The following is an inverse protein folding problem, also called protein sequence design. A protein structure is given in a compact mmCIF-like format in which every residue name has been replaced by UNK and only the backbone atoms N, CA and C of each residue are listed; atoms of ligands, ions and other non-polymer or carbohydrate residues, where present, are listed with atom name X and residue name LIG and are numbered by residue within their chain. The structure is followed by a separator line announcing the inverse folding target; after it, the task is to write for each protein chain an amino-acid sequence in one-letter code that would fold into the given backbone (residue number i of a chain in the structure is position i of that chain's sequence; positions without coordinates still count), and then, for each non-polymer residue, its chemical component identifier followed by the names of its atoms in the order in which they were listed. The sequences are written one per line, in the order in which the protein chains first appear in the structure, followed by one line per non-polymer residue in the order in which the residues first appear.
data_IF_417555173613
#
_entry.id   IF_417555173613
#
_cell.length_a   1.000
_cell.length_b   1.000
_cell.length_c   1.000
_cell.angle_alpha   90.00
_cell.angle_beta   90.00
_cell.angle_gamma   90.00
#
_symmetry.space_group_name_H-M   'P 1'
#
loop_
_entity.id
_entity.type
_entity.pdbx_description
1 polymer ?
#
# COMPACT_ATOMS: atom_id res chain seq x y z
N UNK A 1 2.32 14.60 10.65
CA UNK A 1 2.29 15.82 11.86
C UNK A 1 1.07 14.87 12.96
N UNK A 2 1.68 14.12 13.47
CA UNK A 2 1.38 13.58 15.02
C UNK A 2 0.99 14.21 15.83
N UNK A 3 1.62 15.07 16.17
CA UNK A 3 1.67 16.39 17.13
C UNK A 3 0.31 17.52 17.02
N UNK A 4 -0.34 17.02 15.94
CA UNK A 4 -1.92 17.93 15.61
C UNK A 4 -3.06 17.45 15.95
N UNK A 5 -3.88 17.88 16.12
CA UNK A 5 -5.12 17.14 16.15
C UNK A 5 -5.56 16.90 14.44
N UNK A 6 -6.30 15.77 14.14
CA UNK A 6 -6.33 15.67 12.49
C UNK A 6 -7.17 16.82 11.82
N UNK A 7 -8.18 17.18 12.31
CA UNK A 7 -8.89 17.81 11.83
C UNK A 7 -7.38 19.72 11.35
N UNK A 8 -7.06 19.79 12.17
CA UNK A 8 -6.24 20.59 11.94
C UNK A 8 -5.12 20.58 11.19
N UNK A 9 -4.90 19.12 10.68
CA UNK A 9 -4.08 18.49 10.05
C UNK A 9 -4.51 18.67 8.41
N UNK A 10 -5.92 18.70 8.41
CA UNK A 10 -6.37 18.78 7.40
C UNK A 10 -7.36 19.99 6.94
N UNK A 11 -7.27 20.98 8.05
CA UNK A 11 -7.14 22.26 7.55
C UNK A 11 -5.66 22.57 7.26
N UNK A 12 -4.62 22.49 7.48
CA UNK A 12 -3.40 23.00 6.76
C UNK A 12 -3.14 22.58 5.39
N UNK A 13 -3.94 21.16 5.52
CA UNK A 13 -3.19 20.64 3.76
C UNK A 13 -4.26 21.62 2.83
N UNK A 14 -5.70 21.43 2.86
CA UNK A 14 -6.51 22.68 2.40
C UNK A 14 -6.29 23.71 2.17
N UNK A 15 -5.58 24.36 3.13
CA UNK A 15 -4.63 25.91 3.09
C UNK A 15 -3.94 25.87 2.05
N UNK A 16 -2.98 24.62 2.09
CA UNK A 16 -1.57 24.68 1.03
C UNK A 16 -2.06 24.65 -0.45
N UNK A 17 -3.65 23.80 -0.56
CA UNK A 17 -4.32 23.77 -1.63
C UNK A 17 -4.57 24.79 -2.46
N UNK A 18 -5.35 25.80 -1.26
CA UNK A 18 -5.80 26.89 -1.38
C UNK A 18 -5.00 28.01 -2.18
N UNK A 19 -3.85 28.35 -1.55
CA UNK A 19 -2.31 28.70 -1.32
C UNK A 19 -1.55 28.21 -2.89
N UNK A 20 -1.71 27.06 -3.36
CA UNK A 20 -1.02 27.13 -4.65
C UNK A 20 -2.31 27.50 -6.04
N UNK A 21 -3.54 27.22 -5.58
CA UNK A 21 -4.25 27.28 -6.86
C UNK A 21 -4.11 28.61 -7.20
N UNK A 22 -4.22 29.78 -6.05
CA UNK A 22 -4.25 31.25 -6.57
C UNK A 22 -2.60 31.49 -6.39
N UNK A 23 -1.51 31.17 -6.27
CA UNK A 23 -0.18 31.59 -6.53
C UNK A 23 0.42 30.63 -7.28
N UNK A 24 0.43 29.41 -8.05
CA UNK A 24 0.69 28.65 -9.04
C UNK A 24 -0.64 28.88 -10.16
N UNK A 25 -1.51 28.30 -9.72
CA UNK A 25 -2.40 28.36 -11.01
C UNK A 25 -3.29 29.70 -11.18
N UNK A 26 -3.10 30.58 -10.78
CA UNK A 26 -3.54 31.80 -11.33
C UNK A 26 -4.74 31.74 -10.93
N UNK A 27 -5.83 30.99 -10.17
CA UNK A 27 -7.13 30.60 -10.37
C UNK A 27 -7.41 30.78 -8.63
N UNK A 28 -8.97 31.19 -8.67
CA UNK A 28 -9.74 30.53 -7.09
C UNK A 28 -11.01 29.65 -8.12
N UNK A 29 -10.91 29.45 -6.72
CA UNK A 29 -11.87 28.06 -7.14
C UNK A 29 -13.41 28.86 -6.49
N UNK A 30 -14.42 28.71 -7.19
CA UNK A 30 -15.90 28.83 -7.34
C UNK A 30 -16.32 28.23 -6.47
N UNK A 31 -15.69 27.02 -5.92
CA UNK A 31 -16.49 26.12 -4.75
C UNK A 31 -15.66 25.24 -4.22
N UNK A 32 -15.10 24.94 -2.96
CA UNK A 32 -14.47 24.46 -2.44
C UNK A 32 -15.36 23.24 -1.68
N UNK A 33 -15.11 21.95 -2.25
CA UNK A 33 -15.84 20.54 -1.82
C UNK A 33 -15.37 20.42 -0.07
N UNK A 34 -15.93 19.75 0.84
CA UNK A 34 -15.50 19.40 2.09
C UNK A 34 -14.42 18.05 1.84
N UNK A 35 -13.08 18.30 2.95
CA UNK A 35 -12.52 17.73 2.88
C UNK A 35 -12.80 16.16 2.89
N UNK A 36 -11.83 15.14 2.24
CA UNK A 36 -12.17 14.13 2.77
C UNK A 36 -12.04 13.40 4.17
N UNK A 37 -12.29 12.78 4.76
CA UNK A 37 -11.95 12.22 6.15
C UNK A 37 -11.64 11.00 6.46
N UNK A 38 -10.57 10.58 6.79
CA UNK A 38 -10.55 9.13 6.80
C UNK A 38 -10.00 8.56 8.66
N UNK A 39 -9.67 7.47 8.38
CA UNK A 39 -9.13 6.76 10.00
C UNK A 39 -7.77 7.73 10.13
N UNK A 40 -7.48 7.89 11.28
CA UNK A 40 -6.07 8.81 11.50
C UNK A 40 -4.64 7.82 11.77
N UNK A 41 -5.33 6.70 12.45
CA UNK A 41 -4.66 5.43 12.59
C UNK A 41 -4.68 3.87 11.94
N UNK A 42 -4.33 3.02 12.01
CA UNK A 42 -4.45 1.66 11.06
C UNK A 42 -4.82 2.05 9.67
N UNK A 43 -4.31 2.95 9.02
CA UNK A 43 -4.68 3.01 7.61
C UNK A 43 -4.14 2.72 6.38
N UNK A 44 -2.89 2.06 6.91
CA UNK A 44 -1.83 2.16 6.03
C UNK A 44 -1.58 0.59 5.52
N UNK A 45 -2.42 0.34 4.20
CA UNK A 45 -2.59 -1.27 3.99
C UNK A 45 -1.04 -1.56 3.00
N UNK A 46 -0.56 -0.46 3.10
CA UNK A 46 1.39 -0.58 2.01
C UNK A 46 2.08 -0.24 2.65
N UNK A 47 3.51 -1.44 3.31
CA UNK A 47 4.76 -0.57 3.57
C UNK A 47 5.49 -1.02 2.93
N UNK A 48 6.90 -0.64 2.98
CA UNK A 48 7.72 -0.55 2.32
C UNK A 48 8.77 -0.46 3.74
N UNK A 49 9.75 -1.69 4.46
CA UNK A 49 10.02 -1.55 5.36
C UNK A 49 11.54 -1.89 4.88
N UNK A 50 13.00 -0.82 5.97
CA UNK A 50 14.17 -1.33 5.44
C UNK A 50 14.13 -2.49 6.09
N UNK A 51 15.65 -3.27 5.94
CA UNK A 51 16.00 -4.22 6.97
C UNK A 51 17.38 -4.15 7.00
N UNK A 52 17.89 -4.01 8.13
CA UNK A 52 19.99 -3.88 8.01
C UNK A 52 20.33 -4.62 9.25
N UNK A 53 21.07 -5.49 8.89
CA UNK A 53 22.01 -5.89 10.14
C UNK A 53 23.06 -4.96 10.39
N UNK A 54 23.35 -5.14 11.79
CA UNK A 54 24.05 -3.82 12.89
C UNK A 54 25.18 -4.67 13.36
N UNK A 55 26.38 -4.33 12.99
CA UNK A 55 26.92 -5.68 13.29
C UNK A 55 27.74 -5.39 14.99
N UNK A 56 27.41 -3.94 15.63
CA UNK A 56 27.80 -3.82 16.62
C UNK A 56 26.57 -4.17 17.63
N UNK A 57 25.58 -4.32 17.70
CA UNK A 57 24.44 -5.01 18.21
C UNK A 57 24.26 -6.34 17.92
N UNK A 58 25.12 -7.45 17.02
CA UNK A 58 24.40 -8.40 16.80
C UNK A 58 22.73 -8.77 16.14
N UNK A 59 21.96 -7.47 15.66
CA UNK A 59 21.20 -7.49 15.53
C UNK A 59 20.38 -7.47 14.36
N UNK A 60 19.32 -7.75 13.77
CA UNK A 60 18.65 -6.75 12.75
C UNK A 60 17.80 -5.54 13.03
N UNK A 61 17.78 -4.74 12.29
CA UNK A 61 16.44 -3.72 12.52
C UNK A 61 15.88 -3.58 11.04
N UNK A 62 14.48 -4.12 11.23
CA UNK A 62 12.96 -3.32 10.46
C UNK A 62 12.61 -2.56 10.95
N UNK A 63 12.45 -1.61 9.61
CA UNK A 63 11.62 -0.58 9.91
C UNK A 63 11.46 0.63 9.39
N UNK A 64 10.81 1.88 9.40
CA UNK A 64 11.58 3.24 8.69
C UNK A 64 12.56 3.54 8.25
N UNK A 65 12.96 4.64 7.66
CA UNK A 65 14.34 5.51 7.66
C UNK A 65 13.39 6.51 8.30
N UNK A 66 14.83 7.03 9.10
CA UNK A 66 14.91 8.47 9.95
C UNK A 66 14.57 9.37 8.44
N UNK A 67 13.89 10.47 9.01
CA UNK A 67 13.63 11.98 8.02
C UNK A 67 15.23 12.17 7.84
N UNK A 68 15.44 11.88 6.21
CA UNK A 68 16.59 12.76 5.66
C UNK A 68 17.66 11.32 5.76
N UNK A 69 17.66 10.59 6.11
CA UNK A 69 18.66 9.65 6.78
C UNK A 69 18.66 8.25 6.25
N UNK A 70 20.00 7.36 6.29
CA UNK A 70 19.82 6.25 6.19
C UNK A 70 19.39 5.14 7.02
N UNK A 71 19.95 5.87 8.52
CA UNK A 71 19.22 4.93 9.28
C UNK A 71 18.10 4.61 9.63
N UNK A 72 17.99 3.35 10.07
CA UNK A 72 16.60 2.99 10.01
C UNK A 72 16.09 3.19 11.77
N UNK A 73 14.80 3.76 11.98
CA UNK A 73 14.22 3.96 13.14
C UNK A 73 13.77 2.62 13.98
N UNK A 74 14.51 2.90 15.19
CA UNK A 74 14.32 1.37 16.31
C UNK A 74 13.30 1.83 16.81
N UNK A 75 12.16 0.93 16.03
CA UNK A 75 10.63 0.96 16.28
C UNK A 75 10.30 -0.36 16.23
N UNK A 76 9.27 -0.35 17.74
CA UNK A 76 8.67 -1.73 17.98
C UNK A 76 7.14 -1.80 17.00
N UNK A 77 6.94 -1.05 17.47
CA UNK A 77 5.23 -1.05 16.55
C UNK A 77 5.15 0.65 15.83
N UNK A 78 4.33 0.49 14.66
CA UNK A 78 3.67 1.59 13.80
C UNK A 78 2.22 1.60 13.62
N UNK A 79 1.82 3.09 14.43
CA UNK A 79 -0.09 3.48 15.08
C UNK A 79 -0.91 3.65 13.31
N UNK A 80 0.08 4.19 12.20
CA UNK A 80 -0.08 4.12 11.04
C UNK A 80 -0.75 2.92 10.41
N UNK A 81 -0.01 1.55 10.38
CA UNK A 81 0.39 0.18 10.03
C UNK A 81 -1.16 0.02 10.30
N UNK A 82 -1.93 -1.08 9.73
CA UNK A 82 -3.12 -2.04 10.10
C UNK A 82 -2.47 -2.64 11.53
N UNK A 83 -2.85 -3.00 12.72
CA UNK A 83 -2.95 -3.74 13.70
C UNK A 83 -1.91 -5.22 13.52
N UNK A 84 -2.07 -5.77 12.28
CA UNK A 84 -1.73 -7.06 12.30
C UNK A 84 -0.61 -7.33 11.83
N UNK A 85 -0.10 -5.78 10.69
CA UNK A 85 1.00 -5.46 10.38
C UNK A 85 2.11 -5.09 11.25
N UNK A 86 1.42 -4.25 12.25
CA UNK A 86 2.57 -3.10 13.42
C UNK A 86 3.32 -4.84 14.24
N UNK A 87 2.11 -5.66 14.75
CA UNK A 87 2.31 -6.55 15.25
C UNK A 87 3.55 -7.18 14.91
N UNK A 88 3.49 -7.36 13.35
CA UNK A 88 4.86 -8.35 12.14
C UNK A 88 6.66 -7.41 12.82
N UNK A 89 6.37 -6.39 13.19
CA UNK A 89 7.81 -5.59 13.09
C UNK A 89 8.87 -6.23 13.78
N UNK A 90 7.79 -6.72 14.96
CA UNK A 90 8.98 -7.69 16.25
C UNK A 90 9.54 -9.08 15.33
N UNK A 91 8.45 -9.70 15.30
CA UNK A 91 8.62 -11.15 14.92
C UNK A 91 9.53 -11.13 13.01
N UNK A 92 9.54 -10.02 12.41
CA UNK A 92 10.14 -9.78 11.29
C UNK A 92 11.79 -9.64 11.46
N UNK A 93 12.02 -9.15 12.52
CA UNK A 93 13.44 -8.56 13.11
C UNK A 93 14.22 -10.19 13.75
N UNK A 94 13.21 -10.21 14.57
CA UNK A 94 13.28 -11.79 15.10
C UNK A 94 13.87 -13.13 13.55
N UNK A 95 13.01 -13.12 13.17
CA UNK A 95 13.02 -13.80 12.02
C UNK A 95 13.84 -13.55 11.41
N UNK A 96 14.56 -12.24 10.79
CA UNK A 96 15.61 -12.11 10.03
C UNK A 96 16.75 -12.10 10.43
N UNK A 97 16.81 -12.02 12.03
CA UNK A 97 18.23 -12.06 12.39
C UNK A 97 18.83 -13.71 12.27
N UNK A 98 17.72 -14.45 12.18
CA UNK A 98 18.19 -15.91 12.15
C UNK A 98 18.61 -16.52 10.52
N UNK A 99 18.04 -15.52 9.32
CA UNK A 99 18.95 -15.79 8.20
C UNK A 99 20.64 -15.80 8.16
N UNK A 100 20.65 -16.75 7.47
CA UNK A 100 22.05 -17.14 6.29
C UNK A 100 22.88 -15.81 6.03
N UNK A 101 21.62 -15.14 5.27
CA UNK A 101 21.93 -14.35 4.67
C UNK A 101 21.31 -12.89 5.28
N UNK A 102 21.16 -12.57 6.43
CA UNK A 102 20.50 -11.46 6.72
C UNK A 102 20.67 -10.14 6.58
N UNK A 103 22.25 -10.27 6.08
CA UNK A 103 23.07 -8.61 5.25
C UNK A 103 23.04 -8.57 3.92
N UNK A 104 22.19 -9.58 3.06
CA UNK A 104 21.71 -9.76 1.73
C UNK A 104 19.56 -9.48 1.81
N UNK A 105 19.41 -9.18 2.73
CA UNK A 105 17.60 -8.68 2.84
C UNK A 105 17.64 -7.28 3.27
N UNK A 106 17.88 -6.37 2.00
CA UNK A 106 17.62 -5.00 2.13
C UNK A 106 16.28 -4.27 2.67
N UNK A 107 15.29 -5.34 2.34
CA UNK A 107 14.08 -4.55 2.39
C UNK A 107 12.51 -5.88 2.49
N UNK A 108 11.62 -5.56 2.74
CA UNK A 108 10.66 -6.26 3.16
C UNK A 108 9.38 -5.32 3.14
N UNK A 109 8.56 -5.68 1.43
CA UNK A 109 7.65 -5.05 1.44
C UNK A 109 6.12 -5.44 2.04
N UNK A 110 5.27 -4.79 2.00
CA UNK A 110 4.02 -5.35 2.62
C UNK A 110 3.03 -4.62 1.96
N UNK A 111 2.11 -6.08 1.50
CA UNK A 111 0.52 -5.47 0.70
C UNK A 111 -0.63 -5.97 1.56
N UNK A 112 -1.41 -5.14 2.04
CA UNK A 112 -2.38 -5.83 3.31
C UNK A 112 -3.60 -6.13 1.64
N UNK A 113 -4.42 -6.93 1.94
CA UNK A 113 -5.59 -7.03 1.31
C UNK A 113 -6.80 -7.53 2.02
N UNK A 114 -7.94 -7.56 1.64
CA UNK A 114 -9.15 -8.10 2.44
C UNK A 114 -8.98 -9.20 3.05
N UNK A 115 -8.37 -10.45 2.99
CA UNK A 115 -7.76 -11.97 3.13
C UNK A 115 -6.71 -12.65 3.33
N UNK A 116 -5.96 -11.52 3.11
CA UNK A 116 -4.27 -11.99 3.42
C UNK A 116 -3.34 -10.66 3.68
N UNK A 117 -2.64 -11.05 4.03
CA UNK A 117 -1.36 -10.00 4.70
C UNK A 117 -0.50 -10.75 3.29
N UNK A 118 0.57 -10.38 2.37
CA UNK A 118 1.56 -10.24 1.81
C UNK A 118 2.67 -10.00 2.05
N UNK A 119 3.52 -10.80 2.77
CA UNK A 119 5.43 -10.19 2.33
C UNK A 119 6.05 -10.18 1.62
N UNK A 120 6.65 -9.50 0.80
CA UNK A 120 7.60 -9.45 -0.39
C UNK A 120 9.62 -9.27 0.12
N UNK A 121 10.29 -10.30 0.65
CA UNK A 121 11.63 -9.90 0.63
C UNK A 121 12.28 -10.02 -0.92
N UNK A 122 12.48 -8.66 -0.55
CA UNK A 122 14.20 -7.69 -1.59
C UNK A 122 15.10 -9.44 -1.06
N UNK A 123 15.54 -10.51 -1.88
CA UNK A 123 16.26 -11.33 -1.37
C UNK A 123 17.77 -11.19 -2.43
N UNK A 124 19.02 -10.30 -2.09
CA UNK A 124 20.10 -9.88 -2.85
C UNK A 124 20.70 -11.72 -3.21
N UNK A 125 20.50 -12.30 -2.32
CA UNK A 125 21.27 -13.68 -2.77
C UNK A 125 20.34 -14.79 -2.10
N UNK A 126 19.50 -16.04 -2.75
CA UNK A 126 18.53 -16.54 -2.43
C UNK A 126 18.86 -17.09 -0.98
N UNK A 127 17.68 -17.88 -0.19
CA UNK A 127 17.51 -18.83 0.95
C UNK A 127 18.10 -20.24 1.02
N UNK A 128 18.64 -20.40 1.68
CA UNK A 128 19.10 -21.86 2.03
C UNK A 128 18.14 -23.03 2.45
N UNK A 129 18.29 -24.15 2.29
CA UNK A 129 16.99 -24.57 3.07
C UNK A 129 16.47 -24.44 4.54
N UNK A 130 17.66 -24.61 5.67
CA UNK A 130 17.05 -23.54 6.55
C UNK A 130 16.22 -22.62 6.73
N UNK A 131 16.67 -21.62 5.76
CA UNK A 131 16.11 -20.36 5.77
C UNK A 131 14.93 -20.45 5.28
N UNK A 132 14.72 -20.99 4.47
CA UNK A 132 13.37 -21.59 3.55
C UNK A 132 12.30 -21.94 4.43
N UNK A 133 12.85 -23.14 4.96
CA UNK A 133 12.14 -24.13 6.80
C UNK A 133 11.55 -22.60 7.01
N UNK A 134 12.71 -21.94 8.25
CA UNK A 134 11.89 -20.40 8.78
C UNK A 134 10.86 -19.83 8.26
N UNK A 135 11.16 -19.47 6.99
CA UNK A 135 10.57 -18.72 6.53
C UNK A 135 9.06 -19.32 6.08
N UNK A 136 8.74 -20.53 6.12
CA UNK A 136 7.57 -21.44 5.91
C UNK A 136 7.03 -21.35 7.33
N UNK A 137 7.34 -21.77 8.26
CA UNK A 137 6.87 -21.58 9.48
C UNK A 137 6.33 -20.49 9.90
N UNK A 138 7.55 -18.98 9.38
CA UNK A 138 7.04 -18.07 10.24
C UNK A 138 5.69 -17.72 9.36
N UNK A 139 5.45 -18.18 8.12
CA UNK A 139 4.60 -17.70 7.11
C UNK A 139 2.96 -18.31 7.71
N UNK A 140 3.02 -20.07 8.48
CA UNK A 140 2.21 -20.50 8.55
C UNK A 140 1.73 -19.81 10.05
N UNK A 141 2.72 -19.53 11.17
CA UNK A 141 2.39 -19.37 12.38
C UNK A 141 1.82 -17.86 12.53
N UNK A 142 2.25 -17.01 11.42
CA UNK A 142 1.39 -15.59 11.47
C UNK A 142 -0.13 -15.30 10.57
N UNK A 143 -0.57 -16.52 9.67
CA UNK A 143 -1.12 -16.53 8.83
C UNK A 143 -0.99 -15.77 7.66
N UNK A 144 0.41 -15.32 6.96
CA UNK A 144 0.64 -14.54 5.71
C UNK A 144 1.24 -15.33 4.93
N UNK A 145 0.94 -14.76 3.46
CA UNK A 145 1.82 -15.30 2.42
C UNK A 145 3.11 -14.39 2.47
N UNK A 146 3.89 -14.98 2.01
CA UNK A 146 5.25 -15.07 2.22
C UNK A 146 5.86 -15.09 0.17
N UNK A 147 6.04 -14.06 -0.81
CA UNK A 147 7.22 -13.67 -1.82
C UNK A 147 8.30 -13.23 -1.59
N UNK A 148 8.99 -13.62 -2.92
CA UNK A 148 10.15 -13.49 -2.62
C UNK A 148 10.66 -12.69 -4.13
N UNK A 149 11.49 -11.52 -3.84
CA UNK A 149 12.27 -10.82 -5.21
C UNK A 149 13.39 -11.12 -5.58
N UNK A 150 13.78 -11.12 -6.44
CA UNK A 150 15.83 -11.89 -6.51
C UNK A 150 16.60 -10.54 -7.39
N UNK A 151 15.47 -9.82 -8.39
CA UNK A 151 15.89 -8.45 -8.95
C UNK A 151 14.99 -7.46 -9.09
N UNK A 152 14.51 -7.34 -10.38
CA UNK A 152 13.48 -5.91 -10.63
C UNK A 152 12.05 -6.65 -10.50
N UNK A 153 11.19 -5.72 -10.16
CA UNK A 153 9.61 -6.16 -10.24
C UNK A 153 9.51 -7.31 -11.02
N UNK A 154 9.60 -7.28 -11.95
CA UNK A 154 9.30 -8.92 -12.65
C UNK A 154 9.74 -10.05 -12.33
N UNK A 155 10.50 -9.69 -10.75
CA UNK A 155 11.19 -11.49 -10.65
C UNK A 155 10.41 -11.71 -9.15
N UNK A 156 9.14 -10.97 -8.82
CA UNK A 156 8.64 -10.88 -7.33
C UNK A 156 7.71 -12.09 -7.79
N UNK A 157 7.94 -13.09 -7.05
CA UNK A 157 6.96 -14.61 -7.30
C UNK A 157 6.47 -15.34 -5.73
N UNK A 158 5.54 -15.85 -6.07
CA UNK A 158 4.55 -16.39 -4.55
C UNK A 158 5.86 -17.26 -4.06
N UNK A 159 6.01 -17.63 -2.81
CA UNK A 159 7.51 -18.11 -2.05
C UNK A 159 6.19 -19.40 -1.23
N UNK A 160 5.48 -19.16 -0.26
CA UNK A 160 5.00 -20.17 0.50
C UNK A 160 3.52 -19.04 1.50
N UNK A 161 2.31 -19.52 1.29
CA UNK A 161 1.88 -20.74 0.82
C UNK A 161 2.05 -20.78 -1.11
N UNK A 162 1.92 -22.02 -1.23
CA UNK A 162 1.88 -22.03 -2.82
C UNK A 162 -0.08 -21.31 -2.64
N UNK A 163 -0.83 -21.92 -2.36
CA UNK A 163 -2.06 -21.36 -2.64
C UNK A 163 -2.43 -20.24 -1.23
N UNK A 164 -2.84 -19.23 -1.94
CA UNK A 164 -3.52 -18.35 -0.66
C UNK A 164 -4.68 -17.51 -1.59
N UNK A 165 -5.50 -16.53 -0.87
CA UNK A 165 -6.62 -15.52 -1.45
C UNK A 165 -5.77 -15.02 -2.37
N UNK A 166 -6.31 -13.92 -3.64
CA UNK A 166 -5.68 -13.41 -3.67
C UNK A 166 -5.70 -12.18 -3.08
N UNK A 167 -4.82 -11.35 -2.99
CA UNK A 167 -4.52 -9.85 -2.97
C UNK A 167 -5.99 -8.92 -3.12
N UNK A 168 -6.79 -8.40 -2.80
CA UNK A 168 -7.82 -7.64 -3.21
C UNK A 168 -8.06 -6.52 -2.46
N UNK A 169 -9.34 -5.45 -2.64
CA UNK A 169 -9.71 -4.62 -1.87
C UNK A 169 -11.23 -4.45 -2.80
N UNK A 170 -12.35 -4.36 -1.78
CA UNK A 170 -13.36 -4.12 -2.33
C UNK A 170 -14.33 -2.73 -2.63
N UNK A 171 -14.74 -2.64 -3.89
CA UNK A 171 -15.38 -0.97 -3.82
C UNK A 171 -17.17 -1.39 -3.70
N UNK A 172 -17.15 -1.29 -3.03
CA UNK A 172 -18.90 -1.85 -2.09
C UNK A 172 -20.06 -1.16 -3.13
N UNK A 173 -19.57 0.22 -3.14
CA UNK A 173 -20.94 0.75 -4.07
C UNK A 173 -20.83 0.52 -5.06
N UNK A 174 -19.56 0.38 -5.79
CA UNK A 174 -20.08 -0.35 -7.10
C UNK A 174 -20.20 -1.79 -7.75
N UNK A 175 -20.05 -2.26 -6.71
CA UNK A 175 -19.86 -4.50 -6.46
C UNK A 175 -19.01 -4.74 -7.39
N UNK A 176 -17.95 -4.03 -7.15
CA UNK A 176 -16.53 -4.66 -7.58
C UNK A 176 -15.26 -5.57 -6.63
N UNK A 177 -15.20 -6.25 -6.71
CA UNK A 177 -13.49 -6.61 -6.11
C UNK A 177 -12.14 -6.40 -7.08
N UNK A 178 -11.27 -5.64 -6.81
CA UNK A 178 -10.12 -4.92 -7.36
C UNK A 178 -9.03 -6.25 -6.66
N UNK A 179 -8.79 -7.42 -7.94
CA UNK A 179 -7.69 -8.10 -7.56
C UNK A 179 -6.64 -7.13 -8.03
N UNK A 180 -5.19 -7.18 -7.29
CA UNK A 180 -4.02 -6.92 -7.67
C UNK A 180 -3.11 -7.68 -6.98
N UNK A 181 -1.14 -7.49 -7.54
CA UNK A 181 -0.43 -8.09 -7.24
C UNK A 181 0.46 -7.17 -6.17
N UNK A 182 1.06 -8.24 -5.10
CA UNK A 182 1.84 -7.41 -4.01
C UNK A 182 2.35 -6.07 -5.10
N UNK A 183 3.01 -6.35 -6.09
CA UNK A 183 4.19 -4.63 -6.62
C UNK A 183 2.94 -3.88 -7.47
N UNK A 184 2.02 -3.78 -7.37
CA UNK A 184 1.03 -3.10 -8.31
C UNK A 184 0.92 -2.08 -7.61
N UNK A 185 0.93 -1.01 -8.30
CA UNK A 185 0.15 0.45 -7.69
C UNK A 185 -1.23 0.55 -7.34
N UNK A 186 -1.09 0.91 -5.65
CA UNK A 186 -2.78 0.56 -5.19
C UNK A 186 -2.42 1.40 -4.08
N UNK A 187 -4.02 2.35 -3.70
CA UNK A 187 -4.19 3.44 -2.69
C UNK A 187 -3.84 3.05 -1.86
N UNK A 188 -2.80 3.27 -0.44
CA UNK A 188 -2.79 2.94 0.79
C UNK A 188 -3.30 3.31 1.97
N UNK A 189 -4.14 3.98 1.60
CA UNK A 189 -5.49 4.12 2.72
C UNK A 189 -7.31 4.16 1.97
N UNK A 190 -7.52 2.70 1.75
CA UNK A 190 -8.38 1.95 1.60
C UNK A 190 -9.60 2.80 1.45
N UNK A 191 -10.14 3.47 2.88
CA UNK A 191 -11.39 3.91 3.42
C UNK A 191 -11.10 5.32 2.55
N UNK A 192 -9.76 5.86 2.59
CA UNK A 192 -10.43 7.53 1.71
C UNK A 192 -10.47 6.86 0.49
N UNK A 193 -9.54 5.81 -0.29
CA UNK A 193 -9.63 5.28 -1.65
C UNK A 193 -11.11 5.48 -1.84
N UNK A 194 -11.86 4.28 -1.43
CA UNK A 194 -13.41 4.60 -1.65
C UNK A 194 -14.16 5.97 -1.85
N UNK A 195 -13.76 6.69 -0.33
CA UNK A 195 -14.49 7.62 -0.58
C UNK A 195 -14.52 8.98 -1.64
N UNK A 196 -12.79 8.53 -2.22
CA UNK A 196 -12.71 9.41 -2.97
C UNK A 196 -13.23 9.41 -4.45
N UNK A 197 -13.44 7.36 -5.01
CA UNK A 197 -13.46 7.09 -5.88
C UNK A 197 -15.57 7.66 -6.31
N UNK A 198 -16.26 7.32 -4.98
CA UNK A 198 -17.20 7.33 -4.69
C UNK A 198 -17.81 9.01 -5.46
N UNK A 199 -17.22 9.81 -4.50
CA UNK A 199 -17.22 11.37 -5.00
C UNK A 199 -16.58 11.62 -6.37
N UNK A 200 -15.32 11.10 -6.54
CA UNK A 200 -15.26 11.11 -8.40
C UNK A 200 -16.28 10.88 -9.46
N UNK A 201 -17.11 9.53 -9.39
CA UNK A 201 -17.67 9.16 -9.94
C UNK A 201 -19.03 9.96 -9.73
N UNK A 202 -19.52 10.36 -9.04
CA UNK A 202 -20.70 11.58 -8.82
C UNK A 202 -20.42 12.79 -9.09
N UNK A 203 -19.19 13.06 -9.11
CA UNK A 203 -19.33 14.37 -9.93
C UNK A 203 -18.95 14.49 -11.50
N UNK A 204 -18.19 12.82 -12.03
CA UNK A 204 -18.27 12.97 -13.48
C UNK A 204 -19.98 12.95 -14.13
N UNK A 205 -20.96 11.79 -13.18
CA UNK A 205 -21.90 11.57 -13.31
C UNK A 205 -22.11 11.14 -14.98
N UNK A 206 -21.71 9.98 -15.25
CA UNK A 206 -21.31 9.53 -16.41
C UNK A 206 -22.72 9.15 -16.74
N UNK A 207 -23.12 9.06 -18.56
CA UNK A 207 -24.16 9.01 -19.38
C UNK A 207 -23.84 7.91 -20.18
N UNK A 208 -25.30 7.16 -19.96
CA UNK A 208 -25.24 6.25 -21.27
C UNK A 208 -24.72 6.69 -22.56
N UNK A 209 -23.79 6.11 -23.32
CA UNK A 209 -23.11 6.29 -24.93
C UNK A 209 -22.07 7.47 -24.71
N UNK A 210 -21.91 7.78 -23.64
CA UNK A 210 -20.65 8.30 -23.73
C UNK A 210 -19.52 7.93 -23.78
N UNK A 211 -18.35 8.30 -23.87
CA UNK A 211 -16.66 7.90 -24.53
C UNK A 211 -16.16 8.56 -23.16
N UNK A 212 -15.69 7.99 -22.59
CA UNK A 212 -14.55 8.31 -21.34
C UNK A 212 -13.59 7.96 -21.36
N UNK A 213 -12.29 8.79 -21.20
CA UNK A 213 -11.07 8.11 -21.30
C UNK A 213 -10.64 8.18 -19.82
N UNK A 214 -10.11 7.36 -18.81
CA UNK A 214 -9.16 7.20 -17.93
C UNK A 214 -7.77 7.37 -18.32
N UNK A 215 -7.22 8.27 -18.12
CA UNK A 215 -5.68 8.48 -18.35
C UNK A 215 -5.08 7.91 -16.56
N UNK A 216 -4.01 7.22 -17.19
CA UNK A 216 -3.18 6.89 -15.60
C UNK A 216 -4.07 6.42 -14.62
N UNK A 217 -4.54 5.29 -15.47
CA UNK A 217 -5.78 4.52 -15.14
C UNK A 217 -5.21 3.12 -13.82
N UNK A 218 -4.64 2.56 -14.36
CA UNK A 218 -3.31 1.91 -13.09
C UNK A 218 -4.54 0.54 -13.18
N UNK A 219 -5.10 0.08 -11.69
CA UNK A 219 -5.48 -1.54 -12.06
C UNK A 219 -7.40 -1.15 -12.54
N UNK A 220 -7.31 0.04 -12.98
CA UNK A 220 -8.59 0.56 -13.35
C UNK A 220 -9.57 1.03 -12.21
N UNK A 221 -8.69 1.72 -11.14
CA UNK A 221 -9.75 2.06 -9.94
C UNK A 221 -10.90 3.24 -9.76
N UNK A 222 -10.63 3.89 -11.01
CA UNK A 222 -11.61 4.68 -11.69
C UNK A 222 -12.50 4.09 -13.03
N UNK A 223 -11.95 3.76 -13.73
CA UNK A 223 -12.32 3.30 -15.29
C UNK A 223 -13.21 1.52 -14.70
N UNK A 224 -13.10 1.00 -13.64
CA UNK A 224 -14.04 0.06 -13.55
C UNK A 224 -15.27 0.23 -12.66
N UNK A 225 -15.21 1.65 -11.85
CA UNK A 225 -16.51 2.21 -11.31
C UNK A 225 -17.80 3.01 -12.81
N UNK A 226 -16.52 3.77 -13.26
CA UNK A 226 -17.24 4.38 -14.67
C UNK A 226 -17.81 2.82 -15.14
N UNK A 227 -17.38 2.15 -15.83
CA UNK A 227 -18.05 1.31 -16.54
C UNK A 227 -19.33 0.59 -15.98
N UNK A 228 -19.20 0.66 -14.45
CA UNK A 228 -19.76 -0.01 -14.05
C UNK A 228 -21.91 1.16 -13.59
N UNK A 229 -21.19 2.19 -13.98
CA UNK A 229 -22.11 3.15 -13.73
C UNK A 229 -22.84 3.85 -14.98
N UNK A 230 -22.65 3.54 -16.18
CA UNK A 230 -23.06 3.03 -16.90
C UNK A 230 -23.56 1.78 -17.98
N UNK A 231 -24.76 1.67 -19.10
CA UNK A 231 -24.91 0.58 -19.92
C UNK A 231 -23.31 0.51 -20.51
N UNK A 232 -23.50 -0.96 -20.09
CA UNK A 232 -22.30 -1.85 -21.54
C UNK A 232 -22.61 -1.45 -22.85
N UNK A 233 -21.77 0.05 -23.08
CA UNK A 233 -20.96 0.01 -24.65
C UNK A 233 -19.86 0.53 -24.22
N UNK A 234 -18.79 -0.80 -25.55
CA UNK A 234 -17.77 -1.07 -26.08
C UNK A 234 -16.33 0.45 -25.69
N UNK A 235 -16.73 1.54 -24.86
CA UNK A 235 -16.18 2.24 -25.14
C UNK A 235 -15.56 3.18 -24.10
N UNK A 236 -15.36 2.72 -22.93
CA UNK A 236 -14.43 3.01 -21.46
C UNK A 236 -13.26 2.74 -22.14
N UNK A 237 -11.68 3.90 -22.13
CA UNK A 237 -10.93 2.85 -22.76
C UNK A 237 -9.94 3.23 -21.73
N UNK A 238 -9.33 2.29 -20.74
CA UNK A 238 -8.16 2.89 -19.96
C UNK A 238 -7.05 2.76 -20.79
N UNK A 239 -6.01 4.04 -20.75
CA UNK A 239 -4.80 4.91 -21.30
C UNK A 239 -3.74 4.45 -20.00
N UNK A 240 -2.58 3.43 -20.18
CA UNK A 240 -1.89 3.64 -19.08
C UNK A 240 -0.73 4.41 -19.36
#
# INVERSE_FOLDING_TARGET
MQHLEPGAQVAAKQRVLEDNLAHIGKVKAEIILPALHGPSWNYRSRARLSARLVDKKGGVLVGFREKRSSYIVDMTSCEILTPDVSALLQPLRELTVQFSNADRIPQIEIAVGEHITVLVFRLLAPWNDDDAAKVRAFAEQHGVQVWEQSKGPETVRPFWPETAPDLSYSLPEFGLVMPFKPIDFTQVNVAINRALVSRAIRLLQPQPGERIADLFCGLGNFTLPIATSGPISPSTTCLK
#
